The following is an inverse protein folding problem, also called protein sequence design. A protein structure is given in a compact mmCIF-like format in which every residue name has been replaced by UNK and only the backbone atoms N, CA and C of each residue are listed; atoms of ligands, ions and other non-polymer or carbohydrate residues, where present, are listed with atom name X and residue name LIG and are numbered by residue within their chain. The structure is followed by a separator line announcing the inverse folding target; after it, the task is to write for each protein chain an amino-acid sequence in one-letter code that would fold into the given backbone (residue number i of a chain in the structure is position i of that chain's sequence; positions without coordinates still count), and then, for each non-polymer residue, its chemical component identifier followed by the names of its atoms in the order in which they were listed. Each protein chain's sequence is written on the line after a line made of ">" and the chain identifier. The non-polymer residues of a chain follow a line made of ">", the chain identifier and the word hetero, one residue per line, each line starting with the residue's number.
data_IF_639996301008
#
_entry.id   IF_639996301008
#
_cell.length_a   1.000
_cell.length_b   1.000
_cell.length_c   1.000
_cell.angle_alpha   90.00
_cell.angle_beta   90.00
_cell.angle_gamma   90.00
#
_symmetry.space_group_name_H-M   'P 1'
#
loop_
_entity.id
_entity.type
_entity.pdbx_description
1 polymer ?
#
# COMPACT_ATOMS: atom_id res chain seq x y z
N UNK A 1 18.49 5.79 0.32
CA UNK A 1 18.10 6.30 -0.73
C UNK A 1 18.66 8.03 -0.87
N UNK A 2 18.62 8.81 -1.87
CA UNK A 2 18.22 10.16 -1.76
C UNK A 2 16.57 10.52 -2.39
N UNK A 3 16.39 11.87 -1.62
CA UNK A 3 14.95 12.64 -1.73
C UNK A 3 14.79 11.99 -3.49
N UNK A 4 15.41 12.57 -4.70
CA UNK A 4 15.36 11.93 -5.62
C UNK A 4 15.40 10.73 -6.50
N UNK A 5 15.87 9.84 -5.92
CA UNK A 5 15.55 7.96 -5.84
C UNK A 5 14.36 7.88 -5.96
N UNK A 6 13.75 8.30 -4.84
CA UNK A 6 11.80 8.27 -4.02
C UNK A 6 11.24 9.18 -5.00
N UNK A 7 11.30 10.15 -5.41
CA UNK A 7 10.94 10.73 -6.27
C UNK A 7 10.61 9.89 -7.71
N UNK A 8 12.02 9.57 -8.23
CA UNK A 8 12.09 8.68 -9.52
C UNK A 8 11.05 7.40 -9.26
N UNK A 9 11.40 7.10 -7.87
CA UNK A 9 10.83 5.18 -8.12
C UNK A 9 9.06 5.90 -7.63
N UNK A 10 8.83 6.53 -6.84
CA UNK A 10 6.84 6.64 -7.12
C UNK A 10 6.36 7.61 -8.50
N UNK A 11 7.26 8.31 -9.31
CA UNK A 11 7.05 8.56 -10.68
C UNK A 11 6.65 7.37 -11.72
N UNK A 12 7.76 6.09 -11.40
CA UNK A 12 7.55 4.76 -12.26
C UNK A 12 6.32 4.08 -11.57
N UNK A 13 6.54 4.20 -10.13
CA UNK A 13 5.30 3.09 -9.45
C UNK A 13 3.64 3.80 -10.23
N UNK A 14 3.61 5.37 -10.02
CA UNK A 14 2.27 5.62 -10.61
C UNK A 14 2.13 5.63 -11.73
N UNK A 15 3.10 5.33 -12.74
CA UNK A 15 3.36 5.36 -14.15
C UNK A 15 2.86 3.70 -14.23
N UNK A 16 3.16 3.31 -13.69
CA UNK A 16 2.92 1.48 -13.87
C UNK A 16 1.44 1.09 -13.41
N UNK A 17 1.33 1.81 -12.44
CA UNK A 17 0.04 1.47 -11.51
C UNK A 17 -1.22 2.02 -11.20
N UNK A 18 -0.95 3.42 -11.46
CA UNK A 18 -1.93 4.41 -12.14
C UNK A 18 -1.85 5.81 -12.70
N UNK A 19 -2.01 4.83 -14.77
CA UNK A 19 -1.73 5.68 -15.09
C UNK A 19 -2.51 6.75 -15.46
N UNK A 20 -4.46 6.54 -15.55
CA UNK A 20 -4.71 7.80 -15.42
C UNK A 20 -4.30 9.02 -14.32
N UNK A 21 -4.56 8.89 -13.13
CA UNK A 21 -3.83 9.73 -11.98
C UNK A 21 -2.32 10.23 -12.52
N UNK A 22 -1.21 9.40 -12.97
CA UNK A 22 0.17 10.22 -13.44
C UNK A 22 -0.26 10.97 -14.70
N UNK A 23 -1.07 10.80 -15.82
CA UNK A 23 -1.78 11.53 -16.79
C UNK A 23 -2.34 13.20 -16.19
N UNK A 24 -2.94 13.29 -15.11
CA UNK A 24 -3.55 13.65 -14.47
C UNK A 24 -2.33 15.12 -13.98
N UNK A 25 -1.19 13.95 -12.78
CA UNK A 25 -0.91 14.76 -12.32
C UNK A 25 0.18 15.70 -13.05
N UNK A 26 0.34 15.05 -14.43
CA UNK A 26 1.59 15.29 -15.72
C UNK A 26 1.11 16.45 -16.39
N UNK A 27 -0.15 16.58 -16.04
CA UNK A 27 -0.94 17.24 -17.69
C UNK A 27 -0.62 18.85 -17.15
N UNK A 28 0.28 19.18 -16.31
CA UNK A 28 0.82 20.16 -15.84
C UNK A 28 2.12 19.93 -14.93
N UNK A 29 3.71 20.19 -16.13
CA UNK A 29 5.04 19.72 -15.76
C UNK A 29 5.51 20.24 -15.09
N UNK A 30 5.38 21.39 -14.52
CA UNK A 30 5.95 21.79 -13.51
C UNK A 30 4.96 21.44 -12.13
N UNK A 31 3.61 21.35 -12.30
CA UNK A 31 3.31 21.31 -10.68
C UNK A 31 3.76 19.46 -10.48
N UNK A 32 3.27 18.54 -11.47
CA UNK A 32 3.82 17.39 -11.57
C UNK A 32 5.12 17.04 -10.98
N UNK A 33 6.35 17.85 -11.33
CA UNK A 33 7.21 17.45 -11.22
C UNK A 33 7.41 18.15 -9.87
N UNK A 34 7.10 19.34 -9.42
CA UNK A 34 7.16 19.56 -7.78
C UNK A 34 6.96 18.78 -6.86
N UNK A 35 5.47 17.96 -7.38
CA UNK A 35 4.64 17.07 -6.93
C UNK A 35 5.79 15.75 -6.04
N UNK A 36 6.41 15.18 -7.45
CA UNK A 36 7.04 13.94 -7.23
C UNK A 36 8.56 14.42 -6.29
N UNK A 37 9.01 15.48 -6.30
CA UNK A 37 10.22 16.57 -5.62
C UNK A 37 9.52 16.12 -4.27
N UNK A 38 8.42 16.89 -4.09
CA UNK A 38 8.11 16.81 -2.69
C UNK A 38 8.05 15.46 -1.95
N UNK A 39 7.45 14.49 -2.81
CA UNK A 39 6.68 13.02 -2.23
C UNK A 39 8.65 12.41 -1.69
N UNK A 40 9.28 12.89 -2.87
CA UNK A 40 10.73 12.32 -2.37
C UNK A 40 11.15 12.51 -1.37
N UNK A 41 11.60 14.13 -0.88
CA UNK A 41 11.84 14.97 -0.12
C UNK A 41 10.74 14.41 1.62
N UNK A 42 9.80 14.32 1.15
CA UNK A 42 8.50 14.08 2.41
C UNK A 42 9.05 12.34 2.67
N UNK A 43 9.50 11.17 2.05
CA UNK A 43 9.64 10.37 1.65
C UNK A 43 11.15 9.96 2.64
N UNK A 44 12.46 10.84 2.48
CA UNK A 44 13.19 10.89 3.23
C UNK A 44 13.16 11.38 4.56
N UNK A 45 12.43 12.52 4.47
CA UNK A 45 12.40 12.56 6.11
C UNK A 45 11.79 11.21 6.83
N UNK A 46 10.41 11.40 6.70
CA UNK A 46 9.36 10.42 7.27
C UNK A 46 10.60 8.89 7.32
N UNK A 47 11.71 8.23 6.40
CA UNK A 47 13.02 7.48 7.08
C UNK A 47 13.40 7.74 8.08
N UNK A 48 13.99 8.72 7.77
CA UNK A 48 15.25 9.08 8.82
C UNK A 48 14.51 8.87 10.22
N UNK A 49 13.12 9.79 10.06
CA UNK A 49 12.43 9.73 11.93
C UNK A 49 12.13 8.32 11.93
N UNK A 50 11.26 7.23 11.04
CA UNK A 50 11.45 6.06 11.57
C UNK A 50 12.25 5.40 11.60
N UNK A 51 13.11 5.28 11.03
CA UNK A 51 14.49 4.63 10.97
C UNK A 51 15.48 5.03 12.94
N UNK A 52 14.84 6.35 12.89
CA UNK A 52 15.65 6.83 14.16
C UNK A 52 14.63 6.19 15.56
N UNK A 53 13.24 5.84 15.36
CA UNK A 53 12.00 5.09 16.50
C UNK A 53 13.27 3.79 16.57
N UNK A 54 13.38 3.02 15.34
CA UNK A 54 13.44 1.89 15.50
C UNK A 54 14.94 1.56 15.96
N UNK A 55 15.88 2.55 15.93
CA UNK A 55 17.22 2.36 16.73
C UNK A 55 17.01 2.27 18.05
N UNK A 56 15.80 3.61 18.49
CA UNK A 56 15.28 3.37 19.93
C UNK A 56 14.82 2.27 20.12
N UNK A 57 14.31 0.84 19.69
CA UNK A 57 13.60 0.37 20.41
C UNK A 57 13.98 -1.08 20.06
N UNK A 58 15.19 -0.93 18.88
CA UNK A 58 15.92 -1.89 19.03
C UNK A 58 16.90 -2.40 19.99
N UNK A 59 17.43 -3.76 20.52
CA UNK A 59 18.21 -3.61 21.47
C UNK A 59 19.59 -3.36 21.14
N UNK A 60 20.59 -2.61 22.17
CA UNK A 60 21.71 -1.99 21.81
C UNK A 60 22.93 -3.04 21.35
N UNK A 61 23.65 -2.48 20.71
CA UNK A 61 24.64 -3.09 19.46
C UNK A 61 25.23 -3.62 21.07
N UNK A 62 26.25 -5.25 20.78
CA UNK A 62 27.31 -4.96 21.48
C UNK A 62 28.71 -4.21 21.46
N UNK A 63 28.97 -3.65 22.42
CA UNK A 63 30.14 -2.71 22.26
C UNK A 63 31.52 -3.37 21.98
N UNK A 64 31.50 -4.79 21.65
CA UNK A 64 32.62 -5.82 20.93
C UNK A 64 32.29 -6.11 19.91
N UNK A 65 31.46 -6.08 19.49
CA UNK A 65 31.09 -6.17 18.23
C UNK A 65 30.56 -4.61 17.33
N UNK A 66 31.34 -4.74 16.29
CA UNK A 66 31.18 -3.69 15.34
C UNK A 66 30.15 -3.99 14.58
N UNK A 67 29.96 -5.05 14.03
CA UNK A 67 29.36 -5.65 12.91
C UNK A 67 27.75 -5.77 13.27
N UNK A 68 27.32 -5.94 14.97
CA UNK A 68 26.50 -5.64 15.18
C UNK A 68 25.63 -4.55 15.20
N UNK A 69 26.62 -3.07 15.28
CA UNK A 69 26.25 -1.89 15.14
C UNK A 69 25.54 -1.86 13.41
N UNK A 70 26.30 -2.12 12.73
CA UNK A 70 25.82 -2.55 11.27
C UNK A 70 24.54 -2.89 10.86
N UNK A 71 24.41 -4.33 11.17
CA UNK A 71 23.42 -5.14 11.43
C UNK A 71 21.95 -4.40 12.06
N UNK A 72 22.08 -3.47 13.52
CA UNK A 72 21.72 -2.67 13.88
C UNK A 72 20.59 -1.81 13.18
N UNK A 73 21.58 -1.02 12.52
CA UNK A 73 21.31 -0.47 11.58
C UNK A 73 20.53 -0.51 10.48
N UNK A 74 21.04 -1.64 9.65
CA UNK A 74 20.74 -2.03 8.16
C UNK A 74 18.86 -2.48 8.73
N UNK A 75 18.95 -2.89 9.81
CA UNK A 75 17.60 -3.44 10.55
C UNK A 75 16.95 -2.87 10.55
N UNK A 76 16.82 -1.88 10.95
CA UNK A 76 16.11 -0.24 11.25
C UNK A 76 15.70 0.52 10.33
N UNK A 77 16.99 0.27 9.46
CA UNK A 77 16.60 0.83 7.94
C UNK A 77 15.75 0.07 7.04
N UNK A 78 15.92 -1.10 6.60
CA UNK A 78 14.95 -2.06 6.09
C UNK A 78 13.33 -2.21 6.64
N UNK A 79 13.34 -1.76 7.86
CA UNK A 79 11.75 -1.87 8.61
C UNK A 79 11.44 -0.32 8.36
N UNK A 80 11.94 0.45 7.97
CA UNK A 80 11.49 2.12 7.99
C UNK A 80 11.45 2.42 6.47
N UNK A 81 12.25 1.21 5.35
CA UNK A 81 12.06 1.58 3.86
C UNK A 81 10.53 0.71 3.59
N UNK A 82 10.30 -0.66 4.29
CA UNK A 82 9.40 -1.09 4.04
C UNK A 82 7.82 -0.59 4.91
N UNK A 83 8.18 0.51 5.32
CA UNK A 83 6.94 0.99 6.35
C UNK A 83 6.57 2.22 5.48
N UNK A 84 7.17 3.19 5.10
CA UNK A 84 7.09 4.43 4.92
C UNK A 84 7.23 4.02 2.82
N UNK A 85 7.42 3.42 1.98
CA UNK A 85 7.01 3.41 0.59
C UNK A 85 5.89 2.80 0.64
N UNK A 86 5.28 1.46 1.59
CA UNK A 86 4.27 1.06 1.43
C UNK A 86 2.82 2.16 1.58
N UNK A 87 3.71 2.99 2.42
CA UNK A 87 2.33 3.89 2.94
C UNK A 87 2.29 5.10 1.86
N UNK A 88 3.81 5.69 1.29
CA UNK A 88 3.60 6.81 0.34
C UNK A 88 3.76 6.94 -1.22
N UNK A 89 4.55 5.62 -1.30
CA UNK A 89 5.06 5.44 -2.51
C UNK A 89 4.13 4.28 -3.69
N UNK A 90 3.78 2.90 -2.73
CA UNK A 90 2.94 1.81 -3.15
C UNK A 90 2.27 1.71 -3.25
N UNK A 91 1.21 2.85 -3.79
CA UNK A 91 -0.27 3.34 -3.73
C UNK A 91 -0.57 1.47 -4.80
N UNK A 92 -2.02 1.14 -4.37
CA UNK A 92 -2.51 0.30 -4.80
C UNK A 92 -3.00 0.78 -5.95
N UNK A 93 -3.32 -0.55 -7.19
CA UNK A 93 -3.76 -0.35 -8.48
C UNK A 93 -5.12 0.83 -8.36
N UNK A 94 -5.31 1.83 -9.44
CA UNK A 94 -6.72 2.40 -10.04
C UNK A 94 -7.50 1.02 -9.71
N UNK A 95 -8.62 1.10 -8.73
CA UNK A 95 -9.98 0.23 -8.69
C UNK A 95 -10.38 0.56 -10.33
N UNK A 96 -10.23 -0.82 -11.19
CA UNK A 96 -11.36 -0.54 -12.25
C UNK A 96 -12.41 -0.82 -11.62
N UNK A 97 -13.44 0.32 -11.65
CA UNK A 97 -14.93 0.27 -11.15
C UNK A 97 -14.94 -0.67 -12.53
N UNK A 98 -15.25 -1.99 -12.14
CA UNK A 98 -16.30 -2.91 -13.04
C UNK A 98 -17.77 -2.58 -12.93
N UNK A 99 -17.92 -1.90 -14.05
CA UNK A 99 -19.42 -1.43 -14.68
C UNK A 99 -20.12 -2.75 -14.06
N UNK A 100 -20.35 -2.97 -13.17
CA UNK A 100 -21.17 -3.92 -13.11
C UNK A 100 -22.32 -3.02 -13.55
N UNK A 101 -22.39 -3.69 -14.84
CA UNK A 101 -23.31 -3.85 -15.69
C UNK A 101 -24.61 -4.09 -14.92
N UNK A 102 -25.64 -2.83 -14.55
CA UNK A 102 -26.80 -2.96 -13.87
C UNK A 102 -27.63 -2.97 -15.01
N UNK A 103 -28.09 -4.02 -16.35
CA UNK A 103 -29.05 -3.88 -16.71
C UNK A 103 -28.68 -5.88 -17.68
N UNK A 104 -29.76 -6.51 -16.84
CA UNK A 104 -29.47 -7.85 -18.20
C UNK A 104 -30.24 -9.23 -17.55
N UNK A 105 -30.77 -9.52 -16.44
CA UNK A 105 -31.32 -10.85 -16.84
C UNK A 105 -30.68 -11.97 -15.51
N UNK A 106 -31.08 -11.60 -14.45
CA UNK A 106 -31.12 -12.84 -13.04
C UNK A 106 -32.77 -13.55 -14.19
N UNK A 107 -32.39 -14.61 -14.70
CA UNK A 107 -33.01 -15.98 -15.35
C UNK A 107 -32.76 -16.89 -14.72
N UNK A 108 -33.01 -16.90 -13.70
CA UNK A 108 -32.90 -18.20 -12.72
C UNK A 108 -33.59 -18.44 -11.22
N UNK A 109 -34.75 -17.87 -11.03
CA UNK A 109 -35.84 -18.05 -9.95
C UNK A 109 -36.76 -18.31 -10.60
N UNK A 110 -36.98 -19.60 -10.73
CA UNK A 110 -38.47 -20.64 -10.50
C UNK A 110 -39.09 -20.43 -9.29
N UNK A 111 -40.25 -19.74 -8.96
CA UNK A 111 -40.70 -20.32 -8.25
C UNK A 111 -41.84 -21.56 -8.23
N UNK A 112 -41.12 -22.62 -7.69
CA UNK A 112 -42.07 -23.92 -7.90
C UNK A 112 -41.09 -25.11 -7.30
N UNK A 113 -39.73 -25.12 -6.78
CA UNK A 113 -39.14 -26.51 -6.38
C UNK A 113 -38.69 -26.49 -5.35
N UNK A 114 -39.14 -26.64 -4.05
CA UNK A 114 -38.52 -26.22 -2.33
C UNK A 114 -37.57 -27.00 -2.60
N UNK A 115 -36.47 -26.86 -1.68
CA UNK A 115 -35.89 -27.96 -0.53
C UNK A 115 -36.97 -28.15 0.55
N UNK A 116 -37.14 -29.69 0.66
CA UNK A 116 -37.85 -30.42 1.37
C UNK A 116 -37.21 -30.99 2.65
N UNK A 117 -37.84 -30.65 3.54
CA UNK A 117 -37.09 -31.28 4.79
C UNK A 117 -35.97 -30.66 5.24
N UNK A 118 -35.89 -30.17 7.01
CA UNK A 118 -36.96 -30.55 8.01
C UNK A 118 -36.23 -29.44 9.03
N UNK A 119 -37.78 -29.18 9.62
CA UNK A 119 -38.39 -28.10 10.48
C UNK A 119 -38.35 -29.11 12.11
N UNK A 120 -37.17 -28.80 12.82
CA UNK A 120 -37.07 -29.97 13.76
C UNK A 120 -38.24 -29.53 15.13
N UNK A 121 -39.42 -28.98 15.25
CA UNK A 121 -39.91 -28.21 15.81
C UNK A 121 -41.72 -29.20 15.79
N UNK A 122 -41.47 -30.03 16.63
CA UNK A 122 -43.09 -30.92 16.91
C UNK A 122 -42.89 -32.12 18.18
N UNK A 123 -42.78 -31.07 19.24
CA UNK A 123 -42.52 -32.22 20.41
C UNK A 123 -43.78 -31.37 20.85
N UNK A 124 -44.99 -32.30 21.92
CA UNK A 124 -46.50 -32.22 22.12
C UNK A 124 -47.49 -31.92 20.86
N UNK A 125 -48.47 -32.96 21.06
CA UNK A 125 -49.06 -33.23 22.12
C UNK A 125 -49.72 -34.74 21.27
#
# INVERSE_FOLDING_TARGET
>A
MSASQYAEMARRHLQAHRPRMYRELTADPVRGEAYFLQLGEQVATQMAVVEAQMLERLPPADPGDPQAREVRVRQARAVAEEMVLTELVLVGDEETEEQTDADGAYTGWEPGTGPLFDDPSHLMR
#
